data_IF_263560000242
#
_entry.id   IF_263560000242
#
_cell.length_a   1.000
_cell.length_b   1.000
_cell.length_c   1.000
_cell.angle_alpha   90.00
_cell.angle_beta   90.00
_cell.angle_gamma   90.00
#
_symmetry.space_group_name_H-M   'P 1'
#
loop_
_entity.id
_entity.type
_entity.pdbx_description
1 polymer ?
#
# COMPACT_ATOMS: atom_id res chain seq x y z
N UNK A 1 -26.61 -18.54 0.52
CA UNK A 1 -25.35 -17.64 -0.43
C UNK A 1 -25.85 -17.32 -1.49
N UNK A 2 -26.08 -18.14 -2.46
CA UNK A 2 -26.24 -17.94 -4.16
C UNK A 2 -27.56 -17.04 -4.39
N UNK A 3 -28.64 -17.01 -3.73
CA UNK A 3 -29.28 -16.58 -3.64
C UNK A 3 -29.42 -14.00 -3.68
N UNK A 4 -28.15 -14.30 -2.75
CA UNK A 4 -28.04 -12.94 -2.58
C UNK A 4 -27.39 -12.68 -3.09
N UNK A 5 -26.39 -13.18 -4.39
CA UNK A 5 -25.42 -12.69 -5.33
C UNK A 5 -26.14 -12.22 -6.37
N UNK A 6 -27.61 -12.66 -7.03
CA UNK A 6 -28.40 -12.50 -7.93
C UNK A 6 -28.50 -11.15 -8.17
N UNK A 7 -28.45 -10.56 -9.15
CA UNK A 7 -28.27 -8.92 -9.54
C UNK A 7 -27.50 -7.91 -8.82
N UNK A 8 -26.39 -8.54 -8.17
CA UNK A 8 -25.18 -7.63 -7.88
C UNK A 8 -24.44 -6.82 -8.90
N UNK A 9 -24.16 -5.81 -9.08
CA UNK A 9 -23.32 -5.31 -10.08
C UNK A 9 -22.11 -5.01 -9.91
N UNK A 10 -21.20 -5.45 -10.18
CA UNK A 10 -19.21 -4.83 -10.34
C UNK A 10 -19.50 -4.19 -11.74
N UNK A 11 -18.87 -3.41 -11.33
CA UNK A 11 -17.96 -2.50 -12.17
C UNK A 11 -16.35 -2.80 -12.09
N UNK A 12 -15.57 -2.41 -12.99
CA UNK A 12 -14.42 -2.28 -13.04
C UNK A 12 -13.87 -1.82 -13.83
N UNK A 13 -12.52 -1.53 -13.33
CA UNK A 13 -11.34 -0.65 -14.22
C UNK A 13 -9.78 -0.71 -14.19
N UNK A 14 -9.33 -1.39 -14.99
CA UNK A 14 -8.02 -2.02 -15.27
C UNK A 14 -7.62 -1.72 -16.50
N UNK A 15 -6.34 -1.13 -16.50
CA UNK A 15 -5.47 -0.77 -17.48
C UNK A 15 -5.51 -1.97 -18.42
N UNK A 16 -5.29 -1.86 -19.86
CA UNK A 16 -5.40 -3.06 -20.89
C UNK A 16 -4.55 -4.38 -20.78
N UNK A 17 -3.19 -3.99 -20.49
CA UNK A 17 -2.29 -4.52 -19.90
C UNK A 17 -2.43 -5.34 -18.82
N UNK A 18 -2.94 -5.04 -17.61
CA UNK A 18 -3.51 -5.04 -16.38
C UNK A 18 -4.54 -6.23 -16.70
N UNK A 19 -5.83 -6.02 -17.61
CA UNK A 19 -6.84 -6.98 -17.83
C UNK A 19 -5.91 -8.44 -18.37
N UNK A 20 -5.37 -8.11 -19.27
CA UNK A 20 -4.76 -9.59 -20.59
C UNK A 20 -4.03 -9.92 -19.44
N UNK A 21 -2.83 -9.75 -18.39
CA UNK A 21 -1.76 -10.15 -17.39
C UNK A 21 -2.64 -11.21 -16.40
N UNK A 22 -4.00 -10.93 -15.81
CA UNK A 22 -4.79 -10.95 -15.01
C UNK A 22 -5.55 -12.25 -16.16
N UNK A 23 -5.76 -12.37 -16.90
CA UNK A 23 -7.31 -13.23 -17.48
C UNK A 23 -8.58 -12.57 -16.97
N UNK A 24 -9.02 -11.32 -17.27
CA UNK A 24 -9.75 -10.70 -16.09
C UNK A 24 -11.03 -11.10 -16.58
N UNK A 25 -11.43 -11.42 -17.70
CA UNK A 25 -12.46 -12.06 -18.24
C UNK A 25 -13.33 -13.17 -17.89
N UNK A 26 -11.74 -14.03 -17.52
CA UNK A 26 -12.16 -15.44 -17.06
C UNK A 26 -13.20 -15.27 -15.73
N UNK A 27 -12.38 -14.46 -14.79
CA UNK A 27 -12.80 -13.75 -13.71
C UNK A 27 -14.40 -13.14 -14.00
N UNK A 28 -14.53 -12.29 -14.77
CA UNK A 28 -15.95 -12.06 -14.67
C UNK A 28 -16.91 -12.93 -15.18
N UNK A 29 -16.85 -14.01 -16.70
CA UNK A 29 -17.22 -15.05 -16.41
C UNK A 29 -18.00 -16.18 -15.43
N UNK A 30 -16.21 -15.84 -14.23
CA UNK A 30 -16.93 -16.69 -12.97
C UNK A 30 -17.96 -16.08 -12.13
N UNK A 31 -17.80 -14.56 -12.25
CA UNK A 31 -19.08 -13.79 -11.55
C UNK A 31 -20.46 -14.24 -11.85
N UNK A 32 -20.44 -13.95 -13.20
CA UNK A 32 -22.16 -14.29 -13.87
C UNK A 32 -23.00 -15.37 -13.84
N UNK A 33 -21.74 -17.18 -13.63
CA UNK A 33 -21.86 -17.98 -13.32
C UNK A 33 -22.62 -18.25 -11.74
N UNK A 34 -22.44 -17.18 -11.03
CA UNK A 34 -22.94 -16.76 -9.56
C UNK A 34 -23.84 -15.57 -9.68
N UNK A 35 -24.33 -15.33 -11.03
CA UNK A 35 -25.42 -14.60 -10.74
C UNK A 35 -25.02 -12.69 -10.25
N UNK A 36 -24.28 -12.38 -10.89
CA UNK A 36 -23.52 -10.94 -10.57
C UNK A 36 -22.93 -10.49 -11.64
N UNK A 37 -23.64 -9.31 -12.15
CA UNK A 37 -23.24 -9.21 -13.37
C UNK A 37 -21.93 -8.17 -13.26
N UNK A 38 -21.16 -8.12 -14.65
CA UNK A 38 -19.62 -7.77 -14.29
C UNK A 38 -19.32 -6.75 -15.65
N UNK A 39 -19.79 -5.66 -15.70
CA UNK A 39 -19.17 -4.62 -15.84
C UNK A 39 -17.83 -3.73 -15.94
N UNK A 40 -17.40 -3.71 -17.47
CA UNK A 40 -16.16 -2.73 -17.39
C UNK A 40 -16.32 -1.09 -17.66
N UNK A 41 -16.02 -0.58 -16.49
CA UNK A 41 -16.11 1.05 -16.85
C UNK A 41 -15.80 1.83 -17.86
N UNK A 42 -16.15 2.76 -18.53
CA UNK A 42 -15.42 3.55 -19.44
C UNK A 42 -15.30 4.87 -18.30
N UNK A 43 -14.33 6.05 -18.27
CA UNK A 43 -14.16 6.57 -17.31
C UNK A 43 -14.37 7.73 -18.29
N UNK A 44 -14.30 7.22 -19.60
CA UNK A 44 -14.14 8.67 -20.40
C UNK A 44 -16.38 9.10 -20.40
N UNK A 45 -17.16 8.23 -19.80
CA UNK A 45 -18.66 8.33 -19.97
C UNK A 45 -18.81 8.59 -18.71
N UNK A 46 -19.75 9.60 -18.28
CA UNK A 46 -20.81 9.61 -16.89
C UNK A 46 -20.57 8.15 -16.29
N UNK A 47 -20.71 7.99 -15.21
CA UNK A 47 -20.45 6.70 -14.42
C UNK A 47 -22.08 6.35 -13.67
N UNK A 48 -22.75 7.57 -13.67
CA UNK A 48 -24.19 7.21 -13.61
C UNK A 48 -24.87 6.32 -14.72
N UNK A 49 -24.50 6.63 -15.78
CA UNK A 49 -25.61 5.66 -17.09
C UNK A 49 -24.50 4.25 -16.93
N UNK A 50 -23.52 3.83 -16.01
CA UNK A 50 -23.24 3.05 -16.04
C UNK A 50 -23.16 2.11 -14.88
N UNK A 51 -24.28 2.65 -13.76
CA UNK A 51 -24.78 1.95 -12.57
C UNK A 51 -25.86 1.38 -12.70
N UNK A 52 -27.09 1.73 -11.77
CA UNK A 52 -26.10 1.55 -10.43
C UNK A 52 -25.27 -0.18 -10.07
N UNK A 53 -24.00 0.46 -9.30
CA UNK A 53 -23.21 -0.46 -8.79
C UNK A 53 -23.38 -0.79 -7.41
N UNK A 54 -22.51 -1.52 -7.35
CA UNK A 54 -23.10 -2.37 -5.82
C UNK A 54 -21.27 -2.39 -5.39
N UNK A 55 -20.47 -3.02 -6.32
CA UNK A 55 -19.35 -3.15 -5.75
C UNK A 55 -18.16 -2.44 -7.20
N UNK A 56 -16.94 -1.57 -7.03
CA UNK A 56 -16.39 -0.68 -7.52
C UNK A 56 -14.84 -1.80 -7.69
N UNK A 57 -14.52 -2.52 -8.49
CA UNK A 57 -12.89 -2.59 -8.94
C UNK A 57 -11.73 -2.09 -9.41
N UNK A 58 -10.76 -1.43 -8.84
CA UNK A 58 -9.76 -0.56 -9.45
C UNK A 58 -8.75 -1.02 -9.36
N UNK A 59 -7.88 -0.79 -10.39
CA UNK A 59 -6.38 -0.29 -10.32
C UNK A 59 -5.98 0.99 -11.05
N UNK A 60 -6.49 2.04 -10.47
CA UNK A 60 -6.35 3.83 -10.71
C UNK A 60 -4.55 4.08 -10.39
N UNK A 61 -4.12 3.22 -10.10
CA UNK A 61 -2.63 4.09 -9.57
C UNK A 61 -1.67 4.62 -10.58
N UNK A 62 -1.71 4.22 -11.83
CA UNK A 62 -1.11 5.07 -12.90
C UNK A 62 -1.84 6.49 -13.14
N UNK A 63 -3.28 6.21 -13.31
CA UNK A 63 -4.03 7.30 -13.64
C UNK A 63 -3.85 8.61 -12.58
N UNK A 64 -4.15 8.20 -10.78
CA UNK A 64 -3.74 9.00 -10.04
C UNK A 64 -2.44 9.65 -10.21
N UNK A 65 -1.52 8.54 -10.61
CA UNK A 65 -0.16 9.57 -10.39
C UNK A 65 0.20 10.73 -11.67
N UNK A 66 -0.48 10.41 -13.00
CA UNK A 66 -0.48 10.81 -13.68
C UNK A 66 -1.44 12.10 -13.52
N UNK A 67 -2.45 12.28 -12.98
CA UNK A 67 -2.81 13.37 -11.74
C UNK A 67 -2.36 14.14 -11.51
N UNK A 68 -1.77 13.53 -10.37
CA UNK A 68 -0.87 14.33 -8.98
C UNK A 68 0.29 14.99 -10.20
N UNK A 69 0.83 14.60 -11.31
CA UNK A 69 1.81 15.47 -11.76
C UNK A 69 1.25 16.30 -13.11
N UNK A 70 -0.37 16.89 -12.59
CA UNK A 70 -1.06 17.28 -13.30
C UNK A 70 -1.55 17.53 -15.00
N UNK A 71 -1.60 16.08 -15.07
CA UNK A 71 -2.07 15.44 -16.03
C UNK A 71 -3.84 16.09 -16.20
N UNK A 72 -4.09 17.00 -17.25
CA UNK A 72 -5.37 17.46 -17.21
C UNK A 72 -6.25 16.33 -17.46
N UNK A 73 -6.31 15.19 -18.52
CA UNK A 73 -7.01 14.51 -18.71
C UNK A 73 -7.32 13.58 -17.63
N UNK A 74 -6.06 12.81 -16.58
CA UNK A 74 -5.83 12.00 -15.94
C UNK A 74 -6.75 12.28 -14.61
N UNK A 75 -6.39 14.04 -14.44
CA UNK A 75 -7.13 14.75 -13.18
C UNK A 75 -8.80 14.78 -13.17
N UNK A 76 -9.02 15.20 -14.21
CA UNK A 76 -10.96 14.74 -15.03
C UNK A 76 -10.99 13.45 -14.68
N UNK A 77 -9.93 12.52 -15.16
CA UNK A 77 -11.11 11.17 -14.78
C UNK A 77 -10.71 10.53 -13.40
N UNK A 78 -9.82 10.82 -12.66
CA UNK A 78 -9.50 10.31 -10.72
C UNK A 78 -10.90 11.61 -10.22
N UNK A 79 -11.14 12.68 -11.43
CA UNK A 79 -12.50 13.27 -10.48
C UNK A 79 -13.78 12.60 -10.56
N UNK A 80 -13.60 12.54 -11.61
CA UNK A 80 -15.43 12.31 -12.08
C UNK A 80 -15.65 10.67 -11.03
N UNK A 81 -14.53 9.78 -10.61
CA UNK A 81 -14.30 8.44 -10.11
C UNK A 81 -14.57 9.06 -8.16
N UNK A 82 -14.11 10.14 -8.09
CA UNK A 82 -14.49 10.57 -6.87
C UNK A 82 -15.57 11.06 -6.68
N UNK A 83 -16.08 11.96 -7.73
CA UNK A 83 -17.66 12.59 -7.28
C UNK A 83 -18.86 11.31 -7.42
N UNK A 84 -18.55 9.96 -8.11
CA UNK A 84 -19.16 9.19 -8.20
C UNK A 84 -19.55 8.26 -6.84
N UNK A 85 -17.95 8.15 -6.23
CA UNK A 85 -17.79 7.53 -5.24
C UNK A 85 -18.57 8.44 -3.48
N UNK A 86 -18.61 9.68 -3.96
CA UNK A 86 -19.20 10.64 -2.68
C UNK A 86 -20.45 10.81 -3.42
N UNK A 87 -21.10 10.39 -4.36
CA UNK A 87 -22.49 10.58 -4.56
C UNK A 87 -23.19 9.20 -4.28
N UNK A 88 -22.27 8.37 -4.43
CA UNK A 88 -22.68 6.78 -3.96
C UNK A 88 -22.05 6.22 -2.93
N UNK A 89 -22.36 6.37 -1.66
CA UNK A 89 -21.91 6.05 -0.60
C UNK A 89 -22.24 4.50 -0.51
N UNK A 90 -23.37 3.87 -1.06
CA UNK A 90 -23.60 2.91 -0.74
C UNK A 90 -22.77 1.72 -1.43
N UNK A 91 -22.12 2.31 -3.00
CA UNK A 91 -20.84 1.55 -3.65
C UNK A 91 -19.47 0.99 -2.92
N UNK A 92 -19.70 -0.31 -2.76
CA UNK A 92 -18.04 -0.66 -2.07
C UNK A 92 -16.82 -0.41 -2.97
N UNK A 93 -16.05 0.18 -2.43
CA UNK A 93 -14.94 0.41 -3.70
C UNK A 93 -13.44 -0.11 -3.25
N UNK A 94 -12.89 -1.06 -3.94
CA UNK A 94 -11.87 -1.97 -3.85
C UNK A 94 -10.68 -1.47 -4.65
N UNK A 95 -9.73 -0.71 -4.10
CA UNK A 95 -9.30 -0.32 -2.81
C UNK A 95 -9.87 1.53 -3.07
N UNK A 96 -10.41 2.13 -1.81
CA UNK A 96 -10.73 3.48 -1.63
C UNK A 96 -9.36 4.33 -2.03
N UNK A 97 -9.68 5.54 -2.64
CA UNK A 97 -8.19 6.11 -3.20
C UNK A 97 -7.38 6.99 -2.38
N UNK A 98 -7.88 7.46 -0.90
CA UNK A 98 -7.05 7.69 -0.31
C UNK A 98 -6.04 6.57 0.52
N UNK A 99 -6.14 5.15 0.31
CA UNK A 99 -5.49 3.94 0.46
C UNK A 99 -4.39 3.99 -0.43
N UNK A 100 -4.99 4.04 -2.10
CA UNK A 100 -4.49 3.70 -2.68
C UNK A 100 -3.30 5.21 -3.21
N UNK A 101 -3.55 6.47 -2.46
CA UNK A 101 -2.59 7.30 -2.52
C UNK A 101 -1.46 7.33 -1.62
N UNK A 102 -1.88 6.48 -0.59
CA UNK A 102 -0.65 6.01 0.75
C UNK A 102 0.39 4.99 0.02
N UNK A 103 -0.30 4.25 -0.78
CA UNK A 103 0.69 2.73 -1.30
C UNK A 103 1.68 3.70 -2.76
N UNK A 104 1.25 4.72 -2.71
CA UNK A 104 1.73 5.32 -4.06
C UNK A 104 2.89 6.10 -3.98
N UNK A 105 2.77 6.05 -2.06
CA UNK A 105 4.46 7.16 -2.01
C UNK A 105 4.77 6.07 -0.57
N UNK A 106 6.61 5.82 -1.17
CA UNK A 106 7.34 4.70 -0.07
C UNK A 106 7.09 5.35 1.05
N UNK A 107 7.04 6.60 1.28
CA UNK A 107 7.67 6.94 2.28
C UNK A 107 5.99 6.94 3.49
N UNK A 108 5.30 7.27 2.49
CA UNK A 108 3.91 6.83 3.45
C UNK A 108 3.93 5.72 4.05
N UNK A 109 4.25 4.64 3.08
CA UNK A 109 3.79 3.54 3.49
C UNK A 109 4.89 2.42 4.31
N UNK A 110 6.37 3.05 4.37
CA UNK A 110 7.14 2.68 5.35
C UNK A 110 6.75 3.50 6.47
N UNK A 111 6.13 4.85 7.24
CA UNK A 111 5.97 5.56 8.03
C UNK A 111 4.60 4.60 8.76
N UNK A 112 3.91 4.22 7.60
CA UNK A 112 2.31 2.97 8.10
C UNK A 112 3.48 2.13 8.54
N UNK A 113 3.91 1.35 7.95
CA UNK A 113 5.01 0.02 8.16
C UNK A 113 5.13 0.05 9.74
N UNK A 114 5.95 0.78 10.16
CA UNK A 114 6.76 1.36 11.43
C UNK A 114 5.56 1.43 12.09
N UNK A 115 4.40 2.25 12.07
CA UNK A 115 3.65 2.60 13.28
C UNK A 115 2.29 1.27 13.41
N UNK A 116 2.72 0.39 12.28
CA UNK A 116 1.82 -1.10 12.44
C UNK A 116 2.74 -1.69 13.51
N UNK A 117 4.01 -1.78 12.99
CA UNK A 117 5.06 -2.64 13.71
C UNK A 117 4.77 -1.89 15.57
N UNK A 118 5.03 -1.04 15.50
CA UNK A 118 5.12 -0.01 16.87
C UNK A 118 3.69 -0.24 17.35
N UNK A 119 2.64 -0.86 17.01
CA UNK A 119 1.32 -0.87 17.56
C UNK A 119 1.39 -3.11 17.99
N UNK A 120 1.84 -3.62 17.01
CA UNK A 120 1.79 -4.68 17.46
C UNK A 120 2.29 -5.52 18.63
N UNK A 121 4.22 -4.77 18.80
CA UNK A 121 4.35 -4.91 19.80
C UNK A 121 4.99 -6.43 20.26
N UNK A 122 5.42 -7.11 18.66
CA UNK A 122 5.77 -8.05 18.52
C UNK A 122 7.30 -8.34 17.73
N UNK A 123 7.88 -9.08 18.66
CA UNK A 123 9.19 -9.28 18.44
C UNK A 123 9.61 -9.58 17.41
N UNK A 124 9.02 -10.30 16.65
CA UNK A 124 9.23 -11.28 15.45
C UNK A 124 9.29 -10.32 14.34
N UNK A 125 8.75 -9.16 14.16
CA UNK A 125 8.78 -8.33 13.32
C UNK A 125 9.42 -7.14 13.53
N UNK A 126 10.46 -6.36 12.39
CA UNK A 126 11.39 -5.46 12.28
C UNK A 126 10.79 -4.25 11.03
N UNK A 127 10.67 -2.97 11.17
CA UNK A 127 10.56 -2.35 10.14
C UNK A 127 12.16 -1.90 9.70
N UNK A 128 12.79 -2.19 8.46
CA UNK A 128 14.62 -1.39 8.48
C UNK A 128 14.50 -0.17 8.30
N UNK A 129 15.49 0.69 9.20
CA UNK A 129 15.16 1.97 9.50
C UNK A 129 15.70 2.72 7.96
N UNK A 130 14.38 3.99 7.83
CA UNK A 130 14.65 4.59 6.33
C UNK A 130 14.46 6.03 7.11
N UNK A 131 14.68 6.52 5.38
CA UNK A 131 14.58 8.16 5.58
C UNK A 131 14.45 8.52 4.48
N UNK A 132 13.87 9.82 4.22
CA UNK A 132 13.20 10.39 2.48
C UNK A 132 14.65 11.32 2.49
N UNK A 133 15.93 11.35 1.16
CA UNK A 133 16.34 12.52 0.75
C UNK A 133 15.03 13.11 -0.70
N UNK A 134 15.20 14.58 0.40
CA UNK A 134 14.54 15.91 -1.22
C UNK A 134 15.74 16.13 -1.75
N UNK A 135 16.66 16.60 -1.37
CA UNK A 135 17.96 16.94 -2.15
C UNK A 135 19.15 16.23 -2.52
N UNK A 136 20.09 16.70 -3.12
CA UNK A 136 21.55 16.36 -3.17
C UNK A 136 21.91 15.99 -1.93
N UNK A 137 22.60 15.15 -2.05
CA UNK A 137 23.55 14.32 -0.62
C UNK A 137 24.93 15.78 -0.37
N UNK A 138 25.07 16.29 1.02
CA UNK A 138 25.69 17.66 1.19
C UNK A 138 26.26 16.83 2.34
N UNK A 139 27.01 17.88 3.08
CA UNK A 139 27.96 17.11 4.56
C UNK A 139 27.18 16.96 5.55
N UNK A 140 26.08 17.27 5.78
CA UNK A 140 25.36 16.83 6.63
C UNK A 140 24.72 15.48 6.66
N UNK A 141 24.59 15.03 5.55
CA UNK A 141 24.05 13.48 5.12
C UNK A 141 24.13 12.61 6.27
N UNK A 142 25.75 12.19 6.35
CA UNK A 142 26.00 11.20 6.62
C UNK A 142 25.69 11.12 8.50
N UNK A 143 25.29 12.43 8.95
CA UNK A 143 24.96 12.59 10.38
C UNK A 143 23.64 12.41 10.29
N UNK A 144 22.72 13.16 9.78
CA UNK A 144 20.99 12.65 9.36
C UNK A 144 21.31 11.27 9.28
N UNK A 145 22.25 10.28 8.52
CA UNK A 145 21.94 8.62 8.46
C UNK A 145 22.13 8.29 9.66
N UNK A 146 23.16 8.85 10.57
CA UNK A 146 23.52 8.23 11.86
C UNK A 146 22.43 8.60 12.57
N UNK A 147 21.62 9.64 13.06
CA UNK A 147 20.72 9.96 13.48
C UNK A 147 19.20 9.27 13.29
N UNK A 148 19.41 9.01 12.24
CA UNK A 148 18.06 7.71 11.69
C UNK A 148 18.30 6.41 11.83
N UNK A 149 19.51 6.20 12.63
CA UNK A 149 19.72 4.85 12.72
C UNK A 149 20.16 3.70 11.47
N UNK A 150 20.11 4.52 10.38
CA UNK A 150 20.45 3.82 8.96
C UNK A 150 22.10 3.28 9.14
N UNK A 151 22.03 2.47 8.41
CA UNK A 151 23.40 1.47 8.54
C UNK A 151 24.10 1.10 7.08
N UNK A 152 24.86 1.04 7.02
CA UNK A 152 25.71 0.39 5.50
C UNK A 152 26.01 -0.89 5.12
N UNK A 153 25.00 -1.35 4.17
CA UNK A 153 24.39 -1.06 2.93
C UNK A 153 23.03 -0.19 3.54
N UNK A 154 23.03 0.43 2.79
CA UNK A 154 21.63 0.77 2.87
C UNK A 154 20.94 0.78 0.76
N UNK A 155 19.50 0.42 0.55
CA UNK A 155 18.83 0.68 -0.19
C UNK A 155 18.37 2.10 -0.97
N UNK A 156 18.73 2.32 -2.01
CA UNK A 156 17.88 3.87 -2.36
C UNK A 156 16.82 3.26 -3.25
N UNK A 157 15.76 3.49 -2.85
CA UNK A 157 14.35 3.67 -3.97
C UNK A 157 14.04 4.73 -4.96
N UNK A 158 12.90 4.98 -5.83
CA UNK A 158 12.59 5.95 -6.24
C UNK A 158 11.47 6.34 -4.63
N UNK A 159 11.03 7.79 -4.43
CA UNK A 159 9.91 7.60 -3.65
C UNK A 159 8.49 7.52 -3.87
N UNK A 160 8.24 7.61 -5.21
CA UNK A 160 7.45 7.29 -6.25
C UNK A 160 6.83 5.79 -6.31
N UNK A 161 5.81 4.80 -5.92
CA UNK A 161 6.28 3.44 -5.58
C UNK A 161 5.87 2.53 -6.65
N UNK A 162 5.45 3.44 -8.32
CA UNK A 162 4.51 2.80 -8.90
C UNK A 162 5.06 3.39 -10.40
N UNK A 163 5.04 2.76 -11.48
CA UNK A 163 4.84 3.73 -12.76
C UNK A 163 6.58 3.25 -13.53
N UNK A 164 6.58 4.10 -14.50
CA UNK A 164 7.75 3.22 -15.66
C UNK A 164 8.69 3.39 -14.80
N UNK A 165 9.33 4.05 -14.17
CA UNK A 165 10.58 4.30 -13.21
C UNK A 165 10.96 4.64 -12.24
N UNK A 166 10.01 3.71 -11.33
CA UNK A 166 9.55 3.56 -9.82
C UNK A 166 10.91 2.44 -8.93
N UNK A 167 11.10 1.45 -10.61
CA UNK A 167 11.68 0.39 -10.03
C UNK A 167 13.69 0.29 -10.25
N UNK A 168 14.06 1.43 -11.00
CA UNK A 168 15.05 1.74 -10.54
C UNK A 168 15.75 1.70 -9.30
N UNK A 169 16.71 1.05 -8.62
CA UNK A 169 17.12 1.45 -7.19
C UNK A 169 18.60 1.20 -6.85
N UNK A 170 19.64 1.38 -6.30
CA UNK A 170 20.75 1.51 -5.97
C UNK A 170 20.98 0.46 -4.58
N UNK A 171 21.99 -0.18 -4.45
CA UNK A 171 22.68 -0.45 -3.25
C UNK A 171 24.11 0.57 -3.04
N UNK A 172 23.64 1.08 -1.79
CA UNK A 172 25.17 2.31 -1.49
C UNK A 172 25.85 1.06 -0.15
N UNK A 173 27.34 1.39 -0.49
CA UNK A 173 28.18 0.55 0.48
C UNK A 173 28.95 1.28 1.31
N UNK A 174 29.36 3.23 1.08
CA UNK A 174 30.18 3.61 1.67
C UNK A 174 29.80 4.99 1.19
N UNK A 175 30.04 6.18 2.21
CA UNK A 175 30.02 7.75 1.73
C UNK A 175 30.21 7.80 0.54
N UNK A 176 31.60 7.39 0.17
CA UNK A 176 31.60 8.07 -1.49
C UNK A 176 30.87 7.57 -2.32
N UNK A 177 29.54 6.71 -2.22
CA UNK A 177 28.76 6.14 -3.31
C UNK A 177 27.74 7.29 -3.32
N UNK A 178 27.54 8.02 -2.20
CA UNK A 178 26.12 8.71 -1.89
C UNK A 178 25.72 9.79 -2.73
N UNK A 179 27.38 10.46 -3.45
CA UNK A 179 27.03 11.21 -4.77
C UNK A 179 26.59 11.10 -5.90
N UNK A 180 26.15 9.15 -5.58
CA UNK A 180 25.62 8.80 -6.57
C UNK A 180 24.00 8.79 -7.10
N UNK A 181 23.25 9.01 -5.57
CA UNK A 181 22.23 9.04 -5.31
C UNK A 181 21.43 9.77 -6.01
N UNK A 182 20.37 9.77 -6.67
CA UNK A 182 19.29 10.86 -7.16
C UNK A 182 18.04 10.93 -6.39
N UNK A 183 18.08 11.87 -5.72
CA UNK A 183 16.44 12.47 -5.09
C UNK A 183 16.03 13.01 -6.18
N UNK A 184 14.37 13.20 -5.68
CA UNK A 184 13.83 12.71 -4.22
C UNK A 184 13.91 11.00 -4.21
N UNK A 185 14.35 10.82 -3.13
CA UNK A 185 14.59 9.13 -2.74
C UNK A 185 14.19 8.64 -1.55
N UNK A 186 13.93 7.33 -1.21
CA UNK A 186 14.36 6.75 -0.02
C UNK A 186 15.31 5.99 0.36
N UNK A 187 15.85 6.04 1.44
CA UNK A 187 17.14 5.34 1.54
C UNK A 187 16.39 4.08 2.57
N UNK A 188 17.16 3.13 3.02
CA UNK A 188 16.42 2.03 3.66
C UNK A 188 17.40 0.91 4.12
N UNK A 189 18.02 1.31 4.82
CA UNK A 189 19.02 -0.50 5.66
C UNK A 189 18.95 -1.66 4.94
N UNK A 190 19.60 -2.27 4.10
CA UNK A 190 19.63 -3.32 3.56
C UNK A 190 19.21 -4.35 4.55
N UNK A 191 19.01 -5.20 4.60
CA UNK A 191 18.94 -6.85 5.95
C UNK A 191 19.27 -7.79 4.69
N UNK A 192 20.43 -8.58 5.27
CA UNK A 192 20.47 -9.96 4.56
C UNK A 192 19.23 -10.70 4.93
N UNK A 193 19.04 -11.26 3.84
CA UNK A 193 18.02 -12.61 3.23
C UNK A 193 17.75 -13.65 3.04
N UNK A 194 19.31 -13.67 2.84
CA UNK A 194 19.51 -15.33 2.12
C UNK A 194 18.99 -15.50 0.69
N UNK A 195 18.77 -14.38 0.03
CA UNK A 195 18.46 -13.94 -1.30
C UNK A 195 16.51 -14.37 -1.70
N UNK A 196 15.79 -14.79 -1.03
CA UNK A 196 14.85 -14.86 -0.96
C UNK A 196 13.72 -13.65 -0.43
N UNK A 197 12.92 -13.20 -1.02
CA UNK A 197 11.92 -12.78 -1.14
C UNK A 197 10.23 -13.25 -1.13
N UNK A 198 10.04 -13.17 0.03
CA UNK A 198 8.43 -13.91 0.35
C UNK A 198 7.11 -13.10 -0.05
N UNK A 199 6.70 -13.25 -1.50
CA UNK A 199 5.36 -12.27 -1.86
C UNK A 199 4.43 -12.76 -1.13
N UNK A 200 3.88 -11.80 -0.12
CA UNK A 200 2.59 -12.33 0.24
C UNK A 200 1.19 -11.66 -0.23
N UNK A 201 0.39 -11.85 -1.48
CA UNK A 201 -0.32 -11.62 -1.85
C UNK A 201 -1.80 -11.44 -0.86
N UNK A 202 -2.36 -10.46 -0.76
CA UNK A 202 -3.80 -10.81 0.09
C UNK A 202 -4.72 -10.46 -0.71
N UNK A 203 -6.07 -10.96 -0.48
CA UNK A 203 -7.10 -10.91 -0.98
C UNK A 203 -7.94 -11.05 -0.17
N UNK A 204 -8.79 -9.70 0.37
CA UNK A 204 -9.60 -9.73 1.27
C UNK A 204 -9.00 -10.55 2.76
N UNK A 205 -9.62 -11.43 3.45
CA UNK A 205 -9.28 -12.21 4.73
C UNK A 205 -8.02 -13.52 4.37
N UNK A 206 -8.21 -13.62 2.75
CA UNK A 206 -6.78 -14.44 2.19
C UNK A 206 -5.69 -14.32 1.96
N UNK A 207 -4.92 -14.88 2.20
CA UNK A 207 -3.33 -14.44 1.58
C UNK A 207 -2.88 -15.75 0.63
N UNK A 208 -1.68 -15.56 -0.08
CA UNK A 208 -1.14 -16.56 -0.41
C UNK A 208 0.66 -15.90 -0.17
N UNK A 209 1.33 -16.86 0.41
CA UNK A 209 2.74 -16.52 0.32
C UNK A 209 3.09 -17.09 -1.05
N UNK A 210 4.04 -16.35 -2.37
CA UNK A 210 4.70 -16.67 -3.19
C UNK A 210 6.06 -16.49 -2.91
N UNK A 211 7.34 -17.50 -3.02
CA UNK A 211 8.77 -17.10 -3.07
C UNK A 211 9.47 -16.88 -4.29
N UNK A 212 10.26 -16.01 -3.89
CA UNK A 212 10.76 -14.90 -5.35
C UNK A 212 12.16 -15.36 -5.23
N UNK A 213 13.01 -14.75 -6.49
CA UNK A 213 14.56 -14.47 -6.03
C UNK A 213 14.43 -12.90 -5.20
N UNK A 214 15.79 -12.88 -5.05
CA UNK A 214 15.97 -11.46 -4.14
C UNK A 214 17.57 -11.29 -4.23
N UNK A 215 17.94 -9.78 -3.65
CA UNK A 215 19.16 -9.63 -3.42
C UNK A 215 20.25 -10.72 -2.66
N UNK A 216 21.12 -11.11 -2.67
CA UNK A 216 21.79 -11.79 -2.29
C UNK A 216 22.34 -10.87 -1.29
N UNK A 217 22.93 -11.37 -0.24
CA UNK A 217 23.75 -10.99 1.02
C UNK A 217 25.14 -10.03 0.64
N UNK A 218 25.20 -9.10 1.43
CA UNK A 218 26.20 -8.34 0.99
C UNK A 218 27.17 -8.34 2.80
N UNK A 219 28.74 -7.70 2.95
CA UNK A 219 28.80 -7.83 4.33
C UNK A 219 28.45 -6.78 4.74
N UNK A 220 28.24 -6.42 5.65
CA UNK A 220 27.75 -5.42 7.02
C UNK A 220 28.76 -4.39 7.00
N UNK A 221 28.05 -3.13 7.20
CA UNK A 221 28.99 -1.98 7.60
C UNK A 221 29.34 -1.54 6.19
N UNK A 222 30.39 -0.33 6.37
CA UNK A 222 30.92 0.20 5.05
C UNK A 222 31.88 -0.65 4.59
N UNK A 223 31.71 -0.73 2.91
CA UNK A 223 32.56 -1.55 1.79
C UNK A 223 33.30 -0.75 1.19
N UNK A 224 34.38 -0.82 0.77
CA UNK A 224 35.52 -0.56 -0.41
C UNK A 224 34.94 -0.89 -1.54
N UNK A 225 33.74 -1.25 -2.40
CA UNK A 225 32.98 -1.01 -3.04
C UNK A 225 32.05 -0.14 -4.13
N UNK A 226 32.12 -0.19 -5.47
CA UNK A 226 31.38 0.71 -5.63
C UNK A 226 29.95 0.26 -5.81
N UNK A 227 28.64 1.05 -5.48
CA UNK A 227 27.39 1.44 -5.68
C UNK A 227 26.72 0.11 -6.70
N UNK A 228 25.97 -0.14 -6.36
CA UNK A 228 25.00 -1.15 -7.66
C UNK A 228 23.88 -0.80 -7.74
N UNK A 229 23.96 -0.52 -9.16
CA UNK A 229 22.58 -0.02 -9.89
C UNK A 229 21.57 -1.45 -10.43
N UNK A 230 20.58 -1.38 -10.22
CA UNK A 230 19.52 -1.92 -11.14
C UNK A 230 18.09 -2.05 -10.60
N UNK A 231 17.31 -2.47 -11.43
CA UNK A 231 16.00 -2.79 -12.34
C UNK A 231 15.54 -3.40 -11.43
N UNK A 232 14.45 -3.64 -10.28
CA UNK A 232 13.98 -4.44 -9.23
C UNK A 232 13.19 -5.10 -10.40
N UNK A 233 12.44 -5.18 -11.30
CA UNK A 233 12.40 -6.39 -11.97
C UNK A 233 13.18 -7.58 -12.88
N UNK A 234 14.38 -7.33 -12.42
CA UNK A 234 15.42 -8.32 -12.94
C UNK A 234 15.84 -9.09 -11.91
N UNK A 235 15.53 -8.60 -10.56
CA UNK A 235 16.10 -9.17 -9.48
C UNK A 235 14.38 -9.98 -9.04
N UNK A 236 13.25 -9.77 -8.68
CA UNK A 236 12.28 -10.39 -7.93
C UNK A 236 11.15 -11.32 -8.67
N UNK A 237 11.45 -11.21 -10.25
CA UNK A 237 10.22 -12.40 -10.92
C UNK A 237 10.53 -13.28 -10.92
N UNK A 238 9.61 -14.44 -11.37
CA UNK A 238 9.46 -15.44 -11.24
C UNK A 238 10.98 -16.44 -11.81
N UNK A 239 10.95 -15.92 -12.85
CA UNK A 239 12.34 -16.15 -13.37
C UNK A 239 13.45 -15.29 -13.71
N UNK A 240 13.46 -14.95 -12.55
CA UNK A 240 14.67 -13.43 -12.66
C UNK A 240 16.04 -14.69 -12.02
N UNK A 241 17.19 -14.12 -12.47
CA UNK A 241 18.61 -14.72 -12.77
C UNK A 241 19.62 -14.31 -12.89
N UNK A 242 19.98 -13.65 -11.95
CA UNK A 242 21.43 -13.00 -11.87
C UNK A 242 22.55 -13.26 -10.81
N UNK A 243 23.75 -12.59 -11.70
CA UNK A 243 24.95 -12.71 -9.90
C UNK A 243 24.62 -11.81 -8.79
N UNK A 244 23.46 -10.80 -8.50
CA UNK A 244 22.53 -10.07 -7.43
C UNK A 244 21.67 -11.14 -7.10
N UNK A 245 21.21 -12.52 -7.82
CA UNK A 245 20.11 -13.15 -7.23
C UNK A 245 20.73 -14.67 -7.02
N UNK A 246 22.20 -14.76 -6.60
CA UNK A 246 22.51 -15.71 -6.59
C UNK A 246 22.43 -16.08 -4.94
N UNK A 247 22.41 -17.40 -4.42
CA UNK A 247 22.42 -18.23 -2.90
C UNK A 247 23.71 -18.62 -2.69
N UNK A 248 24.97 -18.38 -3.10
CA UNK A 248 26.00 -18.65 -3.15
C UNK A 248 26.41 -18.86 -1.42
N UNK A 249 26.05 -17.16 -1.09
CA UNK A 249 26.40 -17.04 0.25
C UNK A 249 25.60 -16.82 1.45
N UNK A 250 24.71 -18.24 1.67
CA UNK A 250 23.31 -18.15 2.29
C UNK A 250 24.44 -18.63 3.53
N UNK A 251 23.81 -17.95 4.44
CA UNK A 251 24.09 -17.76 6.02
C UNK A 251 22.89 -17.51 7.31
N UNK A 252 23.91 -17.73 8.30
CA UNK A 252 22.35 -17.29 9.69
C UNK A 252 20.93 -18.51 9.48
N UNK A 253 20.26 -17.41 9.39
CA UNK A 253 18.83 -17.98 9.56
C UNK A 253 18.04 -18.41 8.21
N UNK A 254 17.40 -19.34 7.92
CA UNK A 254 17.10 -19.40 6.52
C UNK A 254 15.77 -19.85 6.36
N UNK A 255 14.59 -19.58 7.41
CA UNK A 255 13.24 -20.79 7.21
C UNK A 255 12.37 -19.55 6.79
N UNK A 256 11.31 -20.04 6.13
CA UNK A 256 10.03 -19.62 5.88
C UNK A 256 9.71 -18.69 6.88
N UNK A 257 8.79 -17.46 6.55
CA UNK A 257 7.78 -16.72 7.42
C UNK A 257 6.87 -17.19 8.41
N UNK A 258 6.63 -17.03 9.25
CA UNK A 258 5.65 -17.40 10.42
C UNK A 258 3.76 -16.72 10.02
N UNK A 259 3.14 -17.92 9.69
CA UNK A 259 1.71 -17.86 9.24
C UNK A 259 1.19 -16.49 9.80
N UNK A 260 1.44 -16.61 11.23
CA UNK A 260 0.49 -16.22 12.24
C UNK A 260 0.86 -14.55 12.26
N UNK A 261 2.39 -14.58 12.09
CA UNK A 261 2.80 -13.16 11.80
C UNK A 261 2.39 -12.63 10.35
N UNK A 262 2.31 -13.05 9.63
CA UNK A 262 1.79 -12.75 8.28
C UNK A 262 -0.14 -12.57 8.18
N UNK A 263 -0.88 -13.02 9.07
CA UNK A 263 -1.82 -13.32 9.27
C UNK A 263 -1.98 -11.79 9.65
N UNK A 264 -1.44 -11.13 11.13
CA UNK A 264 -1.25 -10.07 12.19
C UNK A 264 -1.41 -9.05 10.68
N UNK A 265 0.05 -9.18 10.50
CA UNK A 265 0.21 -8.16 9.42
C UNK A 265 -0.80 -7.95 8.69
N UNK A 266 -1.04 -8.82 7.50
CA UNK A 266 -2.36 -8.51 7.02
C UNK A 266 -3.64 -8.02 7.30
N UNK A 267 -4.09 -8.52 8.62
CA UNK A 267 -5.27 -7.75 9.38
C UNK A 267 -5.30 -6.46 9.79
N UNK A 268 -3.77 -6.11 10.24
CA UNK A 268 -3.54 -4.49 10.90
C UNK A 268 -3.60 -4.13 9.47
N UNK A 269 -2.99 -4.10 8.46
CA UNK A 269 -2.35 -3.32 7.13
C UNK A 269 -4.19 -2.99 6.39
N UNK A 270 -4.85 -4.25 6.39
CA UNK A 270 -6.37 -3.73 6.17
C UNK A 270 -7.14 -2.99 6.98
N UNK A 271 -7.40 -2.94 8.13
CA UNK A 271 -8.25 -2.24 9.39
C UNK A 271 -7.28 -1.03 9.28
N UNK A 272 -5.96 -0.56 8.89
CA UNK A 272 -5.37 0.75 9.33
C UNK A 272 -5.94 1.38 8.28
N UNK A 273 -5.50 0.99 6.83
CA UNK A 273 -5.38 1.16 4.90
C UNK A 273 -7.20 1.08 4.87
N UNK A 274 -8.01 0.17 5.20
CA UNK A 274 -9.17 -0.04 4.28
C UNK A 274 -8.99 -0.72 3.03
N UNK A 275 -7.38 -1.26 2.66
CA UNK A 275 -7.25 -1.88 1.48
C UNK A 275 -7.60 -3.58 1.81
N UNK A 276 -8.03 -4.28 0.57
CA UNK A 276 -7.82 -5.55 0.78
C UNK A 276 -7.08 -6.18 -1.28
N UNK A 277 -7.42 -5.68 -1.92
CA UNK A 277 -6.12 -5.82 -2.82
C UNK A 277 -4.78 -5.73 -3.02
N UNK A 278 -4.02 -5.91 -2.25
CA UNK A 278 -2.53 -5.42 -1.80
C UNK A 278 -1.40 -6.79 -1.94
N UNK A 279 -0.34 -6.38 -2.01
CA UNK A 279 0.85 -7.61 -1.93
C UNK A 279 1.84 -6.65 -1.11
N UNK A 280 2.54 -7.55 0.23
CA UNK A 280 3.63 -7.16 1.16
C UNK A 280 4.59 -7.98 0.29
N UNK A 281 5.72 -7.29 0.45
CA UNK A 281 7.38 -8.19 0.06
C UNK A 281 7.92 -7.95 1.56
N UNK A 282 7.63 -9.23 2.12
CA UNK A 282 8.46 -9.64 3.27
C UNK A 282 9.93 -10.47 3.56
N UNK A 283 11.05 -10.01 3.69
CA UNK A 283 12.05 -10.80 4.01
C UNK A 283 12.18 -11.21 5.12
N UNK A 284 13.37 -12.21 5.44
CA UNK A 284 13.07 -12.60 6.58
C UNK A 284 15.11 -12.56 6.88
N UNK A 285 15.43 -11.49 8.25
CA UNK A 285 16.02 -11.33 8.45
C UNK A 285 17.19 -12.55 8.90
N UNK A 286 18.11 -12.55 8.40
CA UNK A 286 18.90 -13.93 8.50
C UNK A 286 20.06 -13.81 9.74
N UNK A 287 19.56 -12.57 10.27
CA UNK A 287 20.49 -12.32 11.77
C UNK A 287 19.96 -12.84 13.00
N UNK A 288 18.67 -12.03 12.82
CA UNK A 288 17.85 -12.20 13.86
C UNK A 288 16.43 -12.83 13.70
N UNK A 289 16.22 -13.89 12.39
CA UNK A 289 14.96 -14.44 11.91
C UNK A 289 13.39 -13.49 11.90
N UNK A 290 13.89 -12.42 12.25
CA UNK A 290 12.45 -11.60 12.17
C UNK A 290 12.18 -10.99 10.68
N UNK A 291 11.04 -10.75 10.74
CA UNK A 291 10.38 -10.70 9.31
C UNK A 291 10.09 -8.69 8.95
N UNK A 292 11.25 -8.69 8.27
CA UNK A 292 10.97 -7.42 7.46
C UNK A 292 9.97 -6.95 6.36
N UNK A 293 9.11 -5.99 6.50
CA UNK A 293 8.36 -5.60 5.19
C UNK A 293 9.04 -4.55 4.14
N UNK A 294 9.59 -4.85 3.28
CA UNK A 294 10.35 -4.25 2.51
C UNK A 294 9.36 -3.48 1.80
N UNK A 295 8.31 -4.02 1.36
CA UNK A 295 7.19 -3.01 -0.41
C UNK A 295 6.14 -3.10 0.13
N UNK A 296 5.25 -2.30 -0.24
CA UNK A 296 4.12 -2.86 -0.36
C UNK A 296 3.19 -2.58 -1.38
N UNK A 297 2.19 -2.98 -2.24
CA UNK A 297 1.91 -2.90 -3.79
C UNK A 297 0.28 -2.91 -3.42
N UNK A 298 -0.62 -2.05 -4.27
CA UNK A 298 -1.88 -1.71 -4.38
C UNK A 298 -1.94 -2.90 -5.42
N UNK A 299 -3.11 -3.59 -5.47
CA UNK A 299 -3.13 -4.62 -6.28
C UNK A 299 -2.58 -4.98 -7.34
N UNK A 300 -1.09 -5.92 -6.98
CA UNK A 300 -0.39 -6.50 -7.88
C UNK A 300 -0.45 -7.60 -9.05
N UNK A 301 0.14 -8.29 -9.27
CA UNK A 301 -0.19 -8.78 -10.25
C UNK A 301 -0.21 -10.78 -9.95
N UNK A 302 -0.65 -10.96 -8.79
CA UNK A 302 -0.87 -12.18 -7.95
C UNK A 302 -0.78 -13.46 -9.13
N UNK A 303 0.71 -13.58 -9.68
CA UNK A 303 1.53 -14.20 -10.25
C UNK A 303 2.28 -15.15 -9.19
N UNK A 304 1.43 -16.47 -9.33
CA UNK A 304 1.89 -17.91 -8.56
C UNK A 304 0.81 -17.75 -7.63
N UNK A 305 -0.60 -17.30 -7.43
CA UNK A 305 -1.54 -17.41 -6.80
C UNK A 305 -2.95 -18.00 -7.85
N UNK A 306 -2.88 -19.58 -7.91
CA UNK A 306 -4.00 -20.24 -8.29
C UNK A 306 -5.32 -20.02 -8.15
N UNK A 307 -5.17 -19.76 -7.13
CA UNK A 307 -7.19 -19.31 -6.19
C UNK A 307 -7.25 -17.99 -6.53
N UNK A 308 -6.48 -17.57 -7.14
CA UNK A 308 -6.97 -15.62 -6.97
C UNK A 308 -8.33 -15.24 -7.33
N UNK A 309 -9.14 -15.96 -8.20
CA UNK A 309 -10.33 -15.47 -8.80
C UNK A 309 -11.17 -16.30 -7.82
N UNK A 310 -11.36 -16.84 -7.28
CA UNK A 310 -11.87 -17.55 -6.58
C UNK A 310 -12.18 -16.64 -4.89
N UNK A 311 -10.88 -16.18 -4.25
CA UNK A 311 -10.62 -15.46 -3.37
C UNK A 311 -11.09 -14.43 -3.66
N UNK A 312 -10.75 -13.72 -4.84
CA UNK A 312 -11.61 -12.46 -4.93
C UNK A 312 -12.95 -12.31 -5.19
N UNK A 313 -13.85 -13.46 -5.74
CA UNK A 313 -15.16 -13.47 -5.46
C UNK A 313 -15.60 -13.60 -4.38
N UNK A 314 -14.73 -14.80 -3.35
CA UNK A 314 -14.98 -14.63 -1.64
C UNK A 314 -15.26 -13.87 -1.06
N UNK A 315 -14.38 -12.54 -1.39
CA UNK A 315 -13.77 -11.16 -0.83
C UNK A 315 -15.16 -10.68 -1.36
N UNK A 316 -15.48 -10.14 -2.19
CA UNK A 316 -16.44 -9.58 -3.14
C UNK A 316 -18.11 -9.88 -2.21
N UNK A 317 -18.27 -11.31 -1.73
CA UNK A 317 -19.35 -11.84 -1.57
C UNK A 317 -18.86 -11.36 0.15
N UNK A 318 -18.00 -11.15 0.79
CA UNK A 318 -17.89 -11.26 1.96
C UNK A 318 -18.26 -9.41 2.65
N UNK A 319 -17.93 -8.71 1.62
CA UNK A 319 -17.59 -7.14 1.80
C UNK A 319 -19.48 -6.98 1.46
N UNK A 320 -20.50 -7.69 0.43
CA UNK A 320 -21.40 -7.23 0.16
C UNK A 320 -22.65 -7.79 1.04
N UNK A 321 -22.03 -9.10 2.07
CA UNK A 321 -22.66 -9.61 2.88
C UNK A 321 -22.31 -8.41 4.30
N UNK A 322 -21.29 -8.07 4.70
CA UNK A 322 -21.01 -7.13 5.54
C UNK A 322 -21.89 -5.83 5.83
N UNK A 323 -22.14 -5.54 4.45
CA UNK A 323 -22.60 -3.89 4.04
C UNK A 323 -24.09 -4.53 4.51
N UNK A 324 -24.49 -5.50 4.12
CA UNK A 324 -25.84 -5.99 4.30
C UNK A 324 -26.38 -5.96 5.99
N UNK A 325 -25.83 -6.71 6.71
CA UNK A 325 -25.78 -6.71 8.26
C UNK A 325 -25.68 -4.90 8.69
N UNK A 326 -24.56 -4.19 8.36
CA UNK A 326 -25.02 -2.78 8.97
C UNK A 326 -26.07 -1.98 8.48
N UNK A 327 -26.83 -2.56 7.38
CA UNK A 327 -28.14 -1.60 6.58
C UNK A 327 -29.50 -2.51 7.50
N UNK A 328 -29.36 -2.88 8.35
CA UNK A 328 -30.29 -3.83 8.95
C UNK A 328 -30.90 -2.92 9.70
N UNK A 329 -32.23 -2.28 9.91
CA UNK A 329 -32.56 -1.91 11.04
C UNK A 329 -32.67 -2.82 12.72
N UNK A 330 -31.98 -2.18 13.54
CA UNK A 330 -32.15 -2.79 15.10
C UNK A 330 -33.65 -2.42 15.11
N UNK A 331 -34.47 -3.82 15.16
CA UNK A 331 -35.95 -4.10 15.42
C UNK A 331 -36.10 -3.35 17.19
N UNK A 332 -37.07 -2.94 17.25
CA UNK A 332 -37.20 -2.22 18.71
C UNK A 332 -37.20 -3.47 19.38
N UNK A 333 -36.65 -3.50 20.60
CA UNK A 333 -36.47 -4.50 21.71
C UNK A 333 -37.53 -4.32 22.53
N UNK A 334 -38.38 -4.65 22.67
CA UNK A 334 -39.74 -4.71 22.94
C UNK A 334 -39.26 -5.33 25.03
N UNK A 335 -38.94 -4.62 25.60
CA UNK A 335 -38.77 -4.73 27.04
C UNK A 335 -40.16 -5.02 27.85
N UNK A 336 -40.63 -6.09 28.21
CA UNK A 336 -41.99 -6.18 28.70
C UNK A 336 -41.43 -6.16 30.10
N UNK A 337 -41.67 -4.81 31.31
CA UNK A 337 -41.71 -4.86 32.26
C UNK A 337 -42.85 -6.09 33.24
N UNK A 338 -42.28 -6.98 34.00
CA UNK A 338 -43.13 -7.78 34.92
C UNK A 338 -42.07 -7.66 35.94
N UNK A 339 -42.80 -7.13 36.95
CA UNK A 339 -41.90 -7.18 38.11
C UNK A 339 -42.05 -8.21 39.40
N UNK A 340 -41.22 -8.38 40.32
CA UNK A 340 -41.27 -9.21 41.83
C UNK A 340 -40.15 -8.94 42.17
N UNK A 341 -40.52 -7.91 43.42
CA UNK A 341 -39.45 -7.81 44.74
C UNK A 341 -40.37 -8.81 45.70
N UNK A 342 -39.11 -9.72 46.85
CA UNK A 342 -39.57 -9.33 47.74
C UNK A 342 -38.53 -8.73 48.41
N UNK A 343 -38.93 -7.85 49.96
CA UNK A 343 -37.93 -7.17 50.93
C UNK A 343 -37.19 -7.86 52.35
N UNK A 344 -35.86 -7.37 52.18
CA UNK A 344 -35.72 -7.50 53.97
C UNK A 344 -33.91 -7.08 54.28
N UNK A 345 -33.71 -6.35 54.76
CA UNK A 345 -33.81 -5.57 55.97
C UNK A 345 -32.33 -5.17 56.83
N UNK A 346 -32.78 -3.81 56.66
CA UNK A 346 -31.86 -3.02 57.62
C UNK A 346 -31.81 -3.34 59.41
N UNK A 347 -30.65 -3.47 59.82
CA UNK A 347 -30.73 -2.22 61.21
C UNK A 347 -29.11 -1.79 61.04
N UNK A 348 -29.35 -0.64 61.71
CA UNK A 348 -28.71 0.94 61.38
C UNK A 348 -27.24 0.68 62.38
N UNK A 349 -25.86 1.58 62.60
CA UNK A 349 -25.17 1.99 63.16
C UNK A 349 -23.87 2.49 62.90
N UNK A 350 -23.67 3.70 63.04
CA UNK A 350 -22.13 4.38 64.12
C UNK A 350 -21.63 4.95 63.41
N UNK A 351 -21.65 6.43 63.64
CA UNK A 351 -20.48 7.37 63.19
C UNK A 351 -19.13 7.10 63.71
N UNK A 352 -18.08 7.51 63.15
CA UNK A 352 -17.20 8.45 63.56
C UNK A 352 -15.93 8.63 62.85
N UNK A 353 -15.25 9.99 62.17
CA UNK A 353 -14.17 10.55 62.58
C UNK A 353 -13.02 9.90 61.60
N UNK A 354 -12.38 10.88 60.96
CA UNK A 354 -11.47 11.59 60.40
C UNK A 354 -9.82 10.99 60.73
N UNK A 355 -9.42 10.77 59.65
CA UNK A 355 -7.60 11.35 59.71
C UNK A 355 -7.44 10.75 58.32
N UNK A 356 -6.20 11.57 57.74
CA UNK A 356 -4.95 11.33 57.10
C UNK A 356 -3.84 11.46 57.49
N UNK A 357 -2.70 10.76 57.52
CA UNK A 357 -2.07 11.34 56.89
C UNK A 357 -0.89 11.53 55.70
N UNK A 358 -0.64 12.26 55.19
CA UNK A 358 0.35 12.38 54.46
C UNK A 358 1.90 12.10 54.02
N UNK A 359 2.72 12.18 52.84
CA UNK A 359 3.99 12.18 52.28
C UNK A 359 4.40 11.47 51.21
N UNK A 360 4.23 11.99 50.16
CA UNK A 360 5.20 13.26 49.55
C UNK A 360 6.35 12.31 48.70
N UNK A 361 6.55 13.39 47.43
CA UNK A 361 7.62 13.14 46.68
C UNK A 361 7.13 11.90 45.94
N UNK A 362 7.72 11.92 44.09
CA UNK A 362 8.16 13.00 43.32
C UNK A 362 7.92 13.19 41.79
N UNK A 363 7.49 13.73 41.25
CA UNK A 363 7.57 14.15 39.71
C UNK A 363 8.66 13.64 39.12
N UNK A 364 8.47 13.32 38.00
CA UNK A 364 9.56 13.14 36.79
C UNK A 364 8.08 13.33 35.22
N UNK A 365 8.03 14.42 34.30
CA UNK A 365 6.73 14.10 33.39
C UNK A 365 7.22 13.62 32.13
N UNK A 366 5.83 13.34 31.96
CA UNK A 366 5.73 13.11 30.50
C UNK A 366 5.57 14.31 30.08
N UNK A 367 6.66 14.39 28.59
CA UNK A 367 6.71 14.96 27.61
C UNK A 367 6.10 14.89 26.43
N UNK A 368 5.23 15.57 25.57
CA UNK A 368 4.43 14.97 24.72
C UNK A 368 4.99 14.97 22.99
N UNK A 369 5.06 14.01 22.26
CA UNK A 369 5.92 13.83 21.33
C UNK A 369 5.50 15.01 20.15
N UNK A 370 6.28 15.71 19.31
CA UNK A 370 6.10 17.08 18.64
C UNK A 370 5.90 16.37 16.92
N UNK A 371 4.84 16.61 16.40
CA UNK A 371 4.72 16.03 15.12
C UNK A 371 3.17 16.82 14.95
N UNK A 372 3.01 17.79 14.37
CA UNK A 372 2.38 19.18 13.50
C UNK A 372 3.35 19.85 12.59
N UNK A 373 2.94 19.75 11.48
CA UNK A 373 3.52 21.03 10.64
C UNK A 373 2.06 21.36 9.87
N UNK A 374 2.02 22.71 10.00
CA UNK A 374 0.66 23.11 9.07
C UNK A 374 1.02 23.42 7.95
N UNK A 375 -0.26 23.56 7.22
CA UNK A 375 -0.71 23.33 5.97
C UNK A 375 -0.28 24.75 5.81
N UNK A 376 0.12 25.38 4.84
CA UNK A 376 0.54 26.70 4.06
C UNK A 376 -1.14 27.32 3.33
N UNK A 377 -0.81 28.21 4.52
CA UNK A 377 -2.39 29.54 4.04
C UNK A 377 -2.06 30.67 3.38
N UNK A 378 -1.84 30.96 2.23
CA UNK A 378 -1.44 32.20 1.19
C UNK A 378 -2.71 32.72 1.42
N UNK A 379 -2.65 33.96 1.61
CA UNK A 379 -3.92 34.83 1.84
C UNK A 379 -4.49 35.63 0.48
N UNK A 380 -5.37 35.64 0.23
CA UNK A 380 -5.98 36.76 -0.79
C UNK A 380 -6.20 38.48 -0.67
N UNK A 381 -5.64 38.86 -2.32
CA UNK A 381 -6.85 40.23 -2.30
C UNK A 381 -5.66 40.77 -3.14
N UNK A 382 -6.25 41.49 -4.48
CA UNK A 382 -7.66 41.85 -5.15
C UNK A 382 -7.31 42.29 -6.91
N UNK A 383 -7.96 41.65 -7.50
CA UNK A 383 -8.63 42.47 -9.06
C UNK A 383 -7.96 43.95 -9.90
N UNK A 384 -7.58 42.84 -10.80
CA UNK A 384 -7.51 43.80 -12.18
C UNK A 384 -7.78 43.05 -13.06
N UNK A 385 -8.90 43.34 -13.76
CA UNK A 385 -9.41 43.19 -15.44
C UNK A 385 -8.32 43.87 -16.46
N UNK A 386 -7.57 43.29 -17.39
CA UNK A 386 -8.21 43.40 -18.75
C UNK A 386 -7.27 42.63 -19.74
N UNK A 387 -7.68 42.74 -21.03
CA UNK A 387 -6.98 42.75 -22.62
C UNK A 387 -6.32 41.55 -23.03
N UNK A 388 -7.33 40.99 -24.08
CA UNK A 388 -6.73 40.48 -25.38
C UNK A 388 -5.20 40.95 -26.08
N UNK A 389 -4.46 39.50 -26.35
CA UNK A 389 -3.78 40.27 -27.63
C UNK A 389 -2.74 39.06 -28.35
N UNK A 390 -3.16 38.55 -29.23
CA UNK A 390 -2.83 37.40 -30.65
C UNK A 390 -0.79 37.92 -31.05
N UNK A 391 -0.11 36.88 -30.92
CA UNK A 391 1.16 36.49 -31.51
C UNK A 391 1.14 35.52 -31.86
N UNK A 392 1.29 34.60 -33.11
CA UNK A 392 1.51 33.56 -33.65
C UNK A 392 3.09 33.76 -33.97
N UNK A 393 3.68 32.44 -33.90
CA UNK A 393 4.15 31.71 -34.79
C UNK A 393 5.86 30.96 -34.66
N UNK A 394 6.21 30.13 -35.36
CA UNK A 394 5.83 28.26 -34.99
C UNK A 394 7.26 27.92 -34.78
N UNK A 395 7.55 26.02 -35.15
CA UNK A 395 7.66 25.29 -35.41
C UNK A 395 8.66 24.22 -34.71
N UNK A 396 7.76 23.19 -34.40
CA UNK A 396 8.16 21.98 -35.56
C UNK A 396 7.26 20.65 -35.31
N UNK A 397 6.79 20.02 -36.54
CA UNK A 397 6.07 19.20 -36.85
C UNK A 397 6.64 18.33 -37.42
N UNK A 398 6.39 16.85 -37.33
CA UNK A 398 6.45 15.71 -38.25
C UNK A 398 7.70 15.24 -38.38
N UNK A 399 8.09 13.74 -37.68
CA UNK A 399 8.04 12.97 -38.34
C UNK A 399 7.50 11.11 -37.88
N UNK A 400 5.90 10.99 -38.12
CA UNK A 400 6.42 9.28 -37.72
C UNK A 400 5.85 8.92 -38.91
N UNK A 401 6.35 7.81 -39.67
CA UNK A 401 6.16 6.34 -40.83
C UNK A 401 6.72 5.41 -40.18
N UNK A 402 5.10 4.56 -40.18
CA UNK A 402 5.60 3.19 -40.01
C UNK A 402 6.55 2.46 -41.07
N UNK A 403 6.50 1.27 -41.17
CA UNK A 403 6.96 -0.17 -41.83
C UNK A 403 6.70 -0.91 -40.99
N UNK A 404 5.78 -2.00 -41.61
CA UNK A 404 5.63 -3.68 -41.66
C UNK A 404 6.25 -4.16 -43.13
N UNK A 405 6.19 -5.20 -43.06
CA UNK A 405 6.19 -5.98 -44.16
C UNK A 405 7.73 -7.35 -44.08
N UNK A 406 7.48 -7.97 -43.79
CA UNK A 406 7.65 -9.87 -44.27
C UNK A 406 8.76 -9.98 -45.58
N UNK A 407 9.33 -10.66 -45.03
CA UNK A 407 10.08 -12.38 -46.10
C UNK A 407 10.76 -13.24 -45.72
N UNK A 408 10.67 -14.29 -45.84
CA UNK A 408 10.97 -15.51 -45.43
C UNK A 408 12.75 -16.02 -46.25
N UNK A 409 13.31 -16.75 -45.38
CA UNK A 409 13.65 -18.17 -46.07
C UNK A 409 15.15 -18.62 -45.17
N UNK A 410 15.10 -19.95 -44.84
CA UNK A 410 16.34 -20.79 -44.46
C UNK A 410 17.88 -20.56 -44.38
N UNK A 411 18.22 -21.60 -43.62
CA UNK A 411 19.34 -22.74 -43.20
C UNK A 411 19.17 -22.93 -41.90
#
# INVERSE_FOLDING_TARGET
MQTFLKGRRVGYWLSEKKMKKLNFLAFADLCRKRGIEVVQLDLSQPLEEQGPLDVIIHKLTDLILEADQNDTQSLLLVQRVQDYIESHPETIVLDPLPAIRTLLDRCKSYQLIHRIEDRMQDDRICSPPFMVLNSECGPDTLEQIEKHGLTFPFICKTRVAHGTNSHEMAIIFSEEDLKDVTPPCVIQSFINHNAVLYKVFVVGESYTVVERPSLKNFPAGPADRKAIFFNSHNVSKPESSSDLTSRDNVEGVSQPPNDDVIRELSRSLRQTLGVSLFGIDVIINNQTGQHAVIDINAFPGYEGVPEFFNDLLNHIISVLQGQASDSAPSGPQNGSAAGQTPASAVPAGGDRGCTTPTGCCGMLGKEPSPWIVEGDAGKKSPHQRLGCNSAVSPNFQQHCVSTIATKASSQ
#
